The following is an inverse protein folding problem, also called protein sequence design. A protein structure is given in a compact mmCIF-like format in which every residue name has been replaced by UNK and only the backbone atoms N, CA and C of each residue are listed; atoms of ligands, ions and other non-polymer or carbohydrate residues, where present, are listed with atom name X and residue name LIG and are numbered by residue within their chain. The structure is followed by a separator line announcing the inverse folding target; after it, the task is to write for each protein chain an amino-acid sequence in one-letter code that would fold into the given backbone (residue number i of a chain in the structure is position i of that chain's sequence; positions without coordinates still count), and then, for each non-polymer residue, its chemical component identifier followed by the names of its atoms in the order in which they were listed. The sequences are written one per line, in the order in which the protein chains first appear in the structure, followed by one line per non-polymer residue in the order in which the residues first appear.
data_IF_337891645696
#
_entry.id   IF_337891645696
#
_cell.length_a   1.000
_cell.length_b   1.000
_cell.length_c   1.000
_cell.angle_alpha   90.00
_cell.angle_beta   90.00
_cell.angle_gamma   90.00
#
_symmetry.space_group_name_H-M   'P 1'
#
loop_
_entity.id
_entity.type
_entity.pdbx_description
1 polymer ?
#
# COMPACT_ATOMS: atom_id res chain seq x y z
N UNK A 1 -1.54 -51.63 -3.25
CA UNK A 1 -2.04 -50.35 -4.24
C UNK A 1 -0.41 -50.63 -5.05
N UNK A 2 -0.83 -50.47 -6.16
CA UNK A 2 0.25 -50.92 -6.92
C UNK A 2 1.13 -48.97 -6.77
N UNK A 3 2.21 -49.46 -7.44
CA UNK A 3 3.59 -48.14 -6.63
C UNK A 3 2.99 -47.04 -7.89
N UNK A 4 2.67 -47.13 -8.76
CA UNK A 4 2.26 -46.54 -9.80
C UNK A 4 1.03 -45.31 -9.30
N UNK A 5 0.57 -46.07 -8.55
CA UNK A 5 -1.20 -45.66 -8.02
C UNK A 5 -1.07 -44.61 -6.53
N UNK A 6 0.30 -45.46 -5.60
CA UNK A 6 1.06 -44.44 -4.52
C UNK A 6 1.87 -42.82 -5.09
N UNK A 7 2.76 -43.10 -6.31
CA UNK A 7 2.81 -41.99 -6.69
C UNK A 7 2.57 -40.84 -7.51
N UNK A 8 1.37 -41.66 -8.10
CA UNK A 8 0.00 -40.31 -8.76
C UNK A 8 -0.56 -39.68 -7.50
N UNK A 9 -0.94 -40.19 -6.42
CA UNK A 9 -1.25 -39.53 -4.78
C UNK A 9 -0.58 -39.01 -4.47
N UNK A 10 1.30 -39.16 -4.26
CA UNK A 10 2.10 -38.69 -3.66
C UNK A 10 1.32 -37.21 -5.12
N UNK A 11 2.13 -37.03 -5.73
CA UNK A 11 1.66 -35.79 -6.95
C UNK A 11 0.99 -35.02 -6.84
N UNK A 12 -0.67 -35.88 -6.36
CA UNK A 12 -1.84 -34.79 -6.60
C UNK A 12 -1.40 -34.07 -5.07
N UNK A 13 -0.74 -35.17 -3.76
CA UNK A 13 -0.88 -34.30 -2.41
C UNK A 13 0.12 -33.11 -2.82
N UNK A 14 1.07 -33.44 -3.04
CA UNK A 14 1.89 -32.59 -3.13
C UNK A 14 2.00 -31.02 -4.01
N UNK A 15 1.62 -31.12 -5.30
CA UNK A 15 0.30 -30.34 -5.72
C UNK A 15 -0.58 -29.12 -5.19
N UNK A 16 -1.38 -29.89 -4.50
CA UNK A 16 -2.40 -29.77 -3.75
C UNK A 16 -1.80 -28.52 -2.37
N UNK A 17 -0.49 -29.56 -1.36
CA UNK A 17 0.02 -28.43 -0.47
C UNK A 17 0.90 -27.67 -0.92
N UNK A 18 0.86 -27.68 -2.66
CA UNK A 18 1.96 -26.36 -2.67
C UNK A 18 0.89 -25.20 -3.31
N UNK A 19 -0.36 -25.38 -3.46
CA UNK A 19 -1.48 -24.27 -4.13
C UNK A 19 -1.63 -23.73 -2.42
N UNK A 20 -2.02 -24.81 -1.82
CA UNK A 20 -2.37 -24.26 -0.30
C UNK A 20 -1.82 -23.31 0.29
N UNK A 21 -0.25 -23.46 0.22
CA UNK A 21 0.88 -22.56 0.80
C UNK A 21 1.18 -21.34 -0.15
N UNK A 22 0.71 -21.37 -1.06
CA UNK A 22 0.62 -20.05 -1.88
C UNK A 22 -0.64 -19.16 -1.51
N UNK A 23 -1.36 -19.35 -1.18
CA UNK A 23 -2.83 -18.62 -0.83
C UNK A 23 -3.08 -18.10 0.48
N UNK A 24 -1.20 -18.20 1.76
CA UNK A 24 -1.37 -17.67 2.89
C UNK A 24 -0.80 -15.93 2.93
N UNK A 25 -0.58 -16.07 1.88
CA UNK A 25 0.22 -14.40 1.81
C UNK A 25 -1.44 -13.33 1.81
N UNK A 26 -2.15 -13.82 0.87
CA UNK A 26 -3.21 -13.16 1.05
C UNK A 26 -4.00 -12.41 2.32
N UNK A 27 -4.48 -13.25 3.18
CA UNK A 27 -4.69 -12.58 4.73
C UNK A 27 -4.09 -11.77 5.37
N UNK A 28 -3.10 -11.73 5.14
CA UNK A 28 -1.89 -10.35 5.96
C UNK A 28 -1.94 -9.40 5.42
N UNK A 29 -2.73 -8.52 4.12
CA UNK A 29 -2.32 -7.68 3.65
C UNK A 29 -3.71 -6.59 4.41
N UNK A 30 -3.18 -5.49 5.46
CA UNK A 30 -4.40 -4.69 5.56
C UNK A 30 -4.46 -3.53 4.93
N UNK A 31 -6.15 -3.14 4.65
CA UNK A 31 -5.92 -1.86 4.64
C UNK A 31 -5.71 -0.77 5.27
N UNK A 32 -4.73 0.25 5.11
CA UNK A 32 -4.59 1.36 5.93
C UNK A 32 -3.96 2.82 5.25
N UNK A 33 -4.46 3.71 6.03
CA UNK A 33 -4.88 5.18 5.55
C UNK A 33 -4.68 6.12 6.34
N UNK A 34 -4.62 7.17 6.02
CA UNK A 34 -4.61 8.61 6.80
C UNK A 34 -5.35 9.64 5.83
N UNK A 35 -6.01 10.56 6.40
CA UNK A 35 -6.15 11.54 5.82
C UNK A 35 -5.61 13.06 6.43
N UNK A 36 -5.44 13.80 5.77
CA UNK A 36 -5.03 15.36 6.08
C UNK A 36 -5.65 16.71 5.54
N UNK A 37 -5.60 17.43 6.13
CA UNK A 37 -6.03 18.63 5.45
C UNK A 37 -5.02 19.65 6.39
N UNK A 38 -4.72 20.66 5.71
CA UNK A 38 -4.31 22.10 6.26
C UNK A 38 -4.39 23.39 5.18
N UNK A 39 -3.38 23.84 5.47
CA UNK A 39 -2.74 25.16 4.28
C UNK A 39 -1.53 25.45 4.55
N UNK A 40 -1.00 25.60 3.20
CA UNK A 40 0.14 25.57 2.81
C UNK A 40 0.57 27.47 2.52
N UNK A 41 1.35 27.84 2.91
CA UNK A 41 1.41 29.23 3.44
C UNK A 41 3.14 29.55 3.16
N UNK A 42 3.47 30.72 2.80
CA UNK A 42 4.61 31.42 2.52
C UNK A 42 4.54 32.64 2.96
N UNK A 43 5.02 32.80 4.18
CA UNK A 43 5.55 33.94 5.02
C UNK A 43 3.97 34.57 5.49
N UNK A 44 3.27 35.59 5.19
CA UNK A 44 2.07 36.28 5.14
C UNK A 44 1.19 36.02 4.02
N UNK A 45 1.07 34.92 3.23
CA UNK A 45 0.66 34.75 1.82
C UNK A 45 0.37 33.29 1.63
N UNK A 46 -0.74 32.94 0.87
CA UNK A 46 -1.04 31.92 0.23
C UNK A 46 0.11 31.32 -0.45
N UNK A 47 0.63 29.57 -0.36
CA UNK A 47 1.04 29.43 -1.45
C UNK A 47 0.39 29.49 -2.36
N UNK A 48 1.54 29.59 -4.28
CA UNK A 48 1.14 29.48 -5.68
C UNK A 48 0.14 28.43 -5.58
N UNK A 49 -1.15 28.49 -5.74
CA UNK A 49 -1.94 27.23 -5.89
C UNK A 49 -1.71 26.41 -7.25
N UNK A 50 -1.36 27.21 -8.33
CA UNK A 50 -1.21 25.87 -9.35
C UNK A 50 -0.27 25.11 -9.79
N UNK A 51 0.92 25.79 -8.77
CA UNK A 51 2.61 25.28 -8.79
C UNK A 51 2.95 24.36 -7.77
N UNK A 52 2.14 24.28 -6.54
CA UNK A 52 2.44 23.47 -4.89
C UNK A 52 1.64 22.38 -5.31
N UNK A 53 2.37 21.56 -5.21
CA UNK A 53 1.35 19.99 -4.57
C UNK A 53 2.11 19.77 -3.75
N UNK A 54 0.65 19.28 -2.73
CA UNK A 54 1.13 18.34 -1.84
C UNK A 54 0.73 16.53 -1.99
N UNK A 55 1.83 16.11 -0.99
CA UNK A 55 1.41 14.27 -1.13
C UNK A 55 1.53 13.89 -0.10
N UNK A 56 1.02 12.64 0.17
CA UNK A 56 1.57 11.86 1.69
C UNK A 56 2.04 10.84 1.01
N UNK A 57 3.38 10.26 1.55
CA UNK A 57 4.16 9.37 0.96
C UNK A 57 4.34 8.55 2.36
N UNK A 58 4.02 7.64 1.85
CA UNK A 58 4.62 6.56 2.51
C UNK A 58 6.09 5.36 2.44
N UNK A 59 6.76 5.60 3.72
CA UNK A 59 8.04 5.79 3.61
C UNK A 59 8.55 4.17 3.89
N UNK A 60 8.80 3.29 3.27
CA UNK A 60 9.11 1.68 3.60
C UNK A 60 10.45 1.76 3.74
N UNK A 61 10.90 1.13 4.78
CA UNK A 61 12.32 0.64 4.98
C UNK A 61 12.88 -0.86 4.50
N UNK A 62 11.75 -1.53 3.88
CA UNK A 62 11.99 -2.69 3.45
C UNK A 62 12.54 -2.67 1.83
N UNK A 63 12.34 -4.13 1.11
CA UNK A 63 12.48 -3.70 -0.43
C UNK A 63 11.24 -3.51 -0.64
N UNK A 64 10.06 -2.72 0.17
CA UNK A 64 9.20 -2.43 -0.57
C UNK A 64 9.59 -1.06 -1.02
N UNK A 65 8.69 -0.68 -2.50
CA UNK A 65 9.10 0.82 -2.74
C UNK A 65 8.28 1.80 -2.31
N UNK A 66 8.81 3.10 -1.81
CA UNK A 66 7.71 4.00 -1.28
C UNK A 66 6.61 4.40 -2.21
N UNK A 67 5.36 4.49 -1.34
CA UNK A 67 4.16 4.52 -2.04
C UNK A 67 3.82 6.21 -2.13
N UNK A 68 3.28 6.74 -2.98
CA UNK A 68 2.58 7.75 -2.93
C UNK A 68 0.95 7.84 -2.73
N UNK A 69 0.12 7.95 -1.80
CA UNK A 69 -0.75 7.58 -1.14
C UNK A 69 -2.30 8.33 -1.63
N UNK A 70 -1.75 9.44 -1.96
CA UNK A 70 -2.55 10.39 -2.46
C UNK A 70 -2.23 11.46 -2.91
N UNK A 71 -2.27 12.69 -3.78
CA UNK A 71 -1.75 13.63 -4.07
C UNK A 71 -2.77 15.39 -4.72
N UNK A 72 -2.45 16.12 -4.15
CA UNK A 72 -3.37 17.24 -5.14
C UNK A 72 -2.32 18.41 -5.15
N UNK A 73 -2.78 19.14 -6.13
CA UNK A 73 -2.84 20.62 -5.67
C UNK A 73 -3.06 21.47 -4.60
N UNK A 74 -2.47 22.61 -4.12
CA UNK A 74 -3.31 23.30 -3.00
C UNK A 74 -4.38 24.72 -3.84
N UNK A 75 -5.03 24.69 -3.40
CA UNK A 75 -6.18 26.14 -4.11
C UNK A 75 -5.74 27.30 -3.89
N UNK A 76 -6.73 28.63 -4.50
CA UNK A 76 -6.20 29.79 -4.65
C UNK A 76 -5.88 29.92 -3.07
N UNK A 77 -6.01 29.49 -1.48
CA UNK A 77 -6.00 30.01 -0.30
C UNK A 77 -4.82 29.13 0.36
N UNK A 78 -4.20 28.01 -0.38
CA UNK A 78 -2.87 27.35 0.05
C UNK A 78 -4.01 26.25 0.58
N UNK A 79 -4.99 25.96 0.69
CA UNK A 79 -5.47 24.85 1.72
C UNK A 79 -5.67 23.75 0.27
N UNK A 80 -5.84 22.66 1.31
CA UNK A 80 -5.25 21.03 1.30
C UNK A 80 -6.27 20.07 1.20
N UNK A 81 -6.40 18.88 1.49
CA UNK A 81 -7.23 17.57 1.51
C UNK A 81 -6.74 16.61 0.89
N UNK A 82 -6.07 15.71 1.58
CA UNK A 82 -5.47 14.27 0.89
C UNK A 82 -6.44 13.20 1.67
N UNK A 83 -7.00 12.03 1.40
CA UNK A 83 -6.90 11.14 1.68
C UNK A 83 -6.18 9.60 0.90
N UNK A 84 -5.29 9.41 1.64
CA UNK A 84 -4.41 7.87 1.16
C UNK A 84 -4.70 7.21 1.58
N UNK A 85 -4.57 5.85 1.11
CA UNK A 85 -4.89 4.66 1.94
C UNK A 85 -3.50 3.60 1.27
N UNK A 86 -3.26 2.12 1.22
CA UNK A 86 -2.24 1.43 0.64
C UNK A 86 -3.22 0.08 1.61
N UNK A 87 -2.43 -1.00 0.90
CA UNK A 87 -2.49 -2.31 1.89
C UNK A 87 -1.46 -2.80 1.71
N UNK A 88 -1.15 -2.92 3.22
CA UNK A 88 -0.27 -3.80 3.59
C UNK A 88 0.21 -4.83 4.71
N UNK A 89 1.78 -5.29 4.79
CA UNK A 89 1.23 -5.92 5.46
C UNK A 89 1.85 -6.08 7.14
N UNK A 90 2.48 -4.89 6.98
CA UNK A 90 2.89 -4.03 8.00
C UNK A 90 2.25 -3.01 8.27
N UNK A 91 2.77 -2.07 9.73
CA UNK A 91 1.91 -0.67 9.66
C UNK A 91 2.22 0.42 8.65
N UNK A 92 1.81 1.44 8.29
CA UNK A 92 2.37 2.68 7.87
C UNK A 92 3.19 4.14 8.55
N UNK A 93 3.14 3.53 10.36
CA UNK A 93 4.03 4.21 11.02
C UNK A 93 4.83 3.51 11.70
N UNK A 94 5.63 2.72 11.43
CA UNK A 94 6.80 2.06 12.88
C UNK A 94 7.31 3.08 13.33
#
# INVERSE_FOLDING_TARGET
MSLFLKNILILFTTILFAIILNNSNVFGMRKQGVAISGRFICGNTSALSNSTKVRIVDIDTGPDPDDTLDEKFVDATGAFKLNGYTRELTGLVN
#
